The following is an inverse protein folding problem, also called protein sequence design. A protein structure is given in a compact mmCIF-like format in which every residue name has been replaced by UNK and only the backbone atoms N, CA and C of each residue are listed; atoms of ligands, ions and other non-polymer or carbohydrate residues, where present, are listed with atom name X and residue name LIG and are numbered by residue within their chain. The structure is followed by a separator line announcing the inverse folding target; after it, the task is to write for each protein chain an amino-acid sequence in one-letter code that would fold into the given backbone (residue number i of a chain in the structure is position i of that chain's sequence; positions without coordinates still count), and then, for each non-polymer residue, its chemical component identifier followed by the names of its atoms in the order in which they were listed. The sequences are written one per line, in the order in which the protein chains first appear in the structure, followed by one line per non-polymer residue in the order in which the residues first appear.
data_IF_780065027827
#
_entry.id   IF_780065027827
#
_cell.length_a   1.000
_cell.length_b   1.000
_cell.length_c   1.000
_cell.angle_alpha   90.00
_cell.angle_beta   90.00
_cell.angle_gamma   90.00
#
_symmetry.space_group_name_H-M   'P 1'
#
loop_
_entity.id
_entity.type
_entity.pdbx_description
1 polymer ?
#
# COMPACT_ATOMS: atom_id res chain seq x y z
N UNK A 1 6.21 31.63 -8.00
CA UNK A 1 6.57 31.10 -6.68
C UNK A 1 5.86 29.51 -6.18
N UNK A 2 5.91 28.89 -7.28
CA UNK A 2 4.68 27.58 -6.90
C UNK A 2 5.34 26.11 -6.76
N UNK A 3 6.68 26.18 -7.06
CA UNK A 3 7.42 25.04 -7.36
C UNK A 3 8.30 24.39 -6.36
N UNK A 4 8.53 25.40 -5.36
CA UNK A 4 9.19 24.82 -3.48
C UNK A 4 8.68 24.46 -3.19
N UNK A 5 7.00 24.23 -2.88
CA UNK A 5 6.01 23.63 -2.05
C UNK A 5 5.81 22.27 -2.25
N UNK A 6 6.05 21.85 -3.64
CA UNK A 6 5.64 20.39 -4.45
C UNK A 6 6.77 19.84 -4.08
N UNK A 7 8.10 19.99 -4.50
CA UNK A 7 9.32 19.31 -3.64
C UNK A 7 9.46 19.01 -2.58
N UNK A 8 9.24 20.02 -1.67
CA UNK A 8 9.07 19.62 0.11
C UNK A 8 8.22 18.31 0.45
N UNK A 9 6.64 19.02 0.14
CA UNK A 9 6.26 18.17 0.10
C UNK A 9 6.00 16.37 -0.23
N UNK A 10 6.56 16.49 -1.52
CA UNK A 10 6.89 14.86 -2.28
C UNK A 10 8.24 14.50 -1.19
N UNK A 11 9.31 15.23 -0.71
CA UNK A 11 9.99 14.79 -0.01
C UNK A 11 9.49 14.22 1.59
N UNK A 12 9.05 15.22 2.24
CA UNK A 12 8.09 14.68 3.50
C UNK A 12 7.56 13.56 3.57
N UNK A 13 6.59 13.65 1.98
CA UNK A 13 5.45 12.49 1.93
C UNK A 13 6.69 10.75 2.04
N UNK A 14 7.50 10.58 1.61
CA UNK A 14 8.54 9.87 1.30
C UNK A 14 8.92 9.70 2.74
N UNK A 15 9.16 10.27 3.67
CA UNK A 15 9.77 10.37 4.95
C UNK A 15 8.96 9.45 6.18
N UNK A 16 7.90 10.18 5.27
CA UNK A 16 6.42 9.54 6.45
C UNK A 16 6.31 8.10 5.98
N UNK A 17 5.95 7.48 4.82
CA UNK A 17 5.95 6.09 4.18
C UNK A 17 7.15 5.50 4.57
N UNK A 18 8.22 5.85 4.91
CA UNK A 18 9.40 5.06 5.12
C UNK A 18 9.44 4.58 6.81
N UNK A 19 8.88 5.47 7.42
CA UNK A 19 8.66 5.57 8.75
C UNK A 19 7.94 4.53 9.54
N UNK A 20 6.65 5.09 8.60
CA UNK A 20 5.41 4.08 9.03
C UNK A 20 6.02 2.20 8.43
N UNK A 21 6.97 2.05 7.74
CA UNK A 21 7.27 0.68 6.93
C UNK A 21 8.15 0.40 7.82
N UNK A 22 8.93 0.93 8.78
CA UNK A 22 10.12 0.87 9.84
C UNK A 22 8.55 0.09 11.38
N UNK A 23 7.77 0.80 11.73
CA UNK A 23 6.96 0.40 12.66
C UNK A 23 6.29 -0.42 12.46
N UNK A 24 5.47 -0.99 11.08
CA UNK A 24 5.31 -2.31 11.29
C UNK A 24 5.79 -3.08 10.95
N UNK A 25 7.70 -3.18 11.18
CA UNK A 25 8.46 -3.88 10.51
C UNK A 25 8.39 -4.43 11.84
N UNK A 26 8.84 -3.49 13.01
CA UNK A 26 9.04 -3.69 14.21
C UNK A 26 7.99 -4.46 15.08
N UNK A 27 6.46 -3.93 14.72
CA UNK A 27 5.71 -4.86 15.11
C UNK A 27 5.29 -6.18 15.37
N UNK A 28 6.01 -6.13 13.80
CA UNK A 28 6.15 -8.01 13.44
C UNK A 28 7.41 -8.25 14.10
N UNK A 29 8.39 -7.69 14.22
CA UNK A 29 9.47 -8.49 14.72
C UNK A 29 8.82 -8.76 16.58
N UNK A 30 8.56 -7.64 17.00
CA UNK A 30 7.65 -8.24 18.27
C UNK A 30 6.44 -9.01 18.63
N UNK A 31 5.89 -9.51 17.57
CA UNK A 31 4.95 -10.31 17.37
C UNK A 31 5.81 -11.75 17.09
N UNK A 32 6.98 -12.02 16.11
CA UNK A 32 8.06 -12.98 16.41
C UNK A 32 8.64 -13.69 17.23
N UNK A 33 9.03 -12.11 18.29
CA UNK A 33 9.74 -12.56 19.47
C UNK A 33 8.44 -12.92 20.65
N UNK A 34 7.20 -12.55 20.63
CA UNK A 34 6.18 -13.39 21.42
C UNK A 34 5.89 -14.60 21.41
N UNK A 35 6.00 -15.33 19.39
CA UNK A 35 5.95 -16.38 19.21
C UNK A 35 6.91 -17.11 20.13
N UNK A 36 8.09 -16.37 19.86
CA UNK A 36 9.36 -17.59 20.66
C UNK A 36 9.14 -17.56 22.24
N UNK A 37 8.72 -16.89 22.61
CA UNK A 37 8.41 -16.93 24.60
C UNK A 37 6.93 -17.44 24.46
N UNK A 38 6.12 -17.96 23.54
CA UNK A 38 5.26 -18.76 24.17
C UNK A 38 5.40 -20.02 24.13
N UNK A 39 6.38 -20.60 22.90
CA UNK A 39 6.99 -21.79 22.87
C UNK A 39 7.47 -22.31 23.68
N UNK A 40 8.87 -21.67 24.63
CA UNK A 40 9.27 -21.54 25.59
C UNK A 40 8.87 -21.98 26.85
N UNK A 41 7.72 -21.00 27.32
CA UNK A 41 6.98 -21.32 28.07
C UNK A 41 5.60 -22.55 27.96
N UNK A 42 5.48 -22.96 26.85
CA UNK A 42 5.21 -24.55 26.61
C UNK A 42 5.82 -25.79 27.00
N UNK A 43 7.00 -25.55 26.34
CA UNK A 43 7.70 -26.55 26.59
C UNK A 43 8.62 -26.32 28.31
N UNK A 44 8.64 -25.13 28.58
CA UNK A 44 8.20 -25.23 30.67
C UNK A 44 7.43 -26.14 31.59
N UNK A 45 6.18 -25.50 30.86
CA UNK A 45 4.77 -25.90 31.56
C UNK A 45 5.21 -27.74 31.36
N UNK A 46 5.17 -28.42 30.13
CA UNK A 46 5.59 -29.86 29.85
C UNK A 46 6.36 -30.55 30.57
N UNK A 47 7.73 -29.69 30.69
CA UNK A 47 8.57 -30.31 31.97
C UNK A 47 8.17 -29.86 33.17
N UNK A 48 7.66 -28.87 33.35
CA UNK A 48 7.05 -28.93 35.00
C UNK A 48 5.45 -29.68 35.74
N UNK A 49 5.26 -30.41 34.51
CA UNK A 49 4.26 -31.06 35.00
C UNK A 49 4.50 -32.08 35.15
N UNK A 50 5.59 -33.22 35.02
CA UNK A 50 6.48 -34.03 35.08
C UNK A 50 6.36 -34.63 36.91
N UNK A 51 6.70 -33.48 37.49
CA UNK A 51 6.65 -33.42 39.21
C UNK A 51 4.84 -33.51 39.31
N UNK A 52 5.32 -34.52 40.49
CA UNK A 52 3.59 -35.04 40.99
C UNK A 52 3.01 -34.54 41.80
N UNK A 53 4.12 -33.95 43.03
CA UNK A 53 3.89 -33.00 44.15
C UNK A 53 3.66 -31.48 43.96
N UNK A 54 3.37 -31.01 42.55
CA UNK A 54 2.90 -30.04 41.92
C UNK A 54 2.21 -29.39 41.22
N UNK A 55 1.58 -31.09 40.86
CA UNK A 55 0.57 -30.70 39.10
C UNK A 55 -0.37 -30.04 39.49
N UNK A 56 -1.19 -29.43 40.68
CA UNK A 56 -2.42 -29.32 40.92
C UNK A 56 -1.89 -27.18 40.75
N UNK A 57 -0.98 -26.73 40.72
CA UNK A 57 -0.33 -25.56 41.00
C UNK A 57 0.34 -25.47 39.26
N UNK A 58 1.09 -26.24 38.96
CA UNK A 58 1.24 -25.70 37.45
C UNK A 58 -0.11 -25.98 36.88
N UNK A 59 -1.06 -26.84 36.89
CA UNK A 59 -2.52 -26.66 36.19
C UNK A 59 -2.88 -25.06 36.13
N UNK A 60 -3.04 -24.31 37.84
CA UNK A 60 -3.67 -23.30 37.57
C UNK A 60 -2.63 -22.68 36.80
N UNK A 61 -1.55 -21.90 37.76
CA UNK A 61 -0.89 -21.08 36.42
C UNK A 61 -0.53 -21.36 34.51
N UNK A 62 -0.41 -22.47 34.65
CA UNK A 62 -0.95 -22.85 33.13
C UNK A 62 -1.76 -21.77 32.61
N UNK A 63 -3.03 -22.51 33.37
CA UNK A 63 -4.37 -21.62 32.86
C UNK A 63 -4.47 -20.28 32.61
N UNK A 64 -3.89 -20.01 33.87
CA UNK A 64 -3.83 -18.17 33.81
C UNK A 64 -2.87 -17.82 32.57
N UNK A 65 -1.81 -18.27 32.85
CA UNK A 65 -0.54 -18.03 31.65
C UNK A 65 -1.18 -17.98 30.18
N UNK A 66 -1.86 -19.38 29.81
CA UNK A 66 -2.93 -19.64 28.72
C UNK A 66 -3.75 -18.35 27.94
N UNK A 67 -4.45 -17.73 29.63
CA UNK A 67 -5.55 -16.57 29.16
C UNK A 67 -4.85 -15.62 29.08
N UNK A 68 -3.78 -14.83 29.51
CA UNK A 68 -2.44 -13.91 29.28
C UNK A 68 -1.93 -14.28 27.69
N UNK A 69 -1.79 -14.97 27.67
CA UNK A 69 -0.89 -15.83 26.19
C UNK A 69 -1.95 -15.39 25.07
N UNK A 70 -3.00 -15.48 25.27
CA UNK A 70 -4.21 -15.56 24.03
C UNK A 70 -4.24 -13.73 24.01
N UNK A 71 -4.81 -12.88 25.15
CA UNK A 71 -4.69 -11.63 25.42
C UNK A 71 -3.99 -10.54 24.77
N UNK A 72 -2.51 -11.15 25.06
CA UNK A 72 -1.36 -10.75 24.19
C UNK A 72 -1.36 -10.90 23.13
N UNK A 73 -1.27 -11.86 22.47
CA UNK A 73 -1.72 -12.13 20.96
C UNK A 73 -2.57 -11.68 19.84
N UNK A 74 -3.54 -11.61 20.54
CA UNK A 74 -5.12 -11.04 20.22
C UNK A 74 -4.52 -8.76 20.00
N UNK A 75 -3.76 -8.84 21.03
CA UNK A 75 -3.86 -7.39 21.22
C UNK A 75 -2.56 -6.89 20.35
N UNK A 76 -1.12 -7.42 20.39
CA UNK A 76 -0.29 -7.59 19.60
C UNK A 76 -0.92 -7.87 17.94
N UNK A 77 -1.51 -8.54 17.42
CA UNK A 77 -2.07 -9.08 16.04
C UNK A 77 -3.38 -7.64 16.06
N UNK A 78 -4.02 -7.09 16.69
CA UNK A 78 -4.66 -6.10 16.38
C UNK A 78 -3.94 -4.59 16.10
N UNK A 79 -3.08 -4.81 17.18
CA UNK A 79 -1.90 -3.68 16.29
C UNK A 79 -1.02 -3.59 15.44
N UNK A 80 -0.61 -5.42 14.92
CA UNK A 80 -0.27 -5.24 13.68
C UNK A 80 -1.44 -5.16 12.66
N UNK A 81 -2.52 -5.38 12.41
CA UNK A 81 -3.35 -5.18 11.36
C UNK A 81 -3.84 -3.77 11.60
N UNK A 82 -3.84 -2.70 12.52
CA UNK A 82 -3.91 -1.45 12.53
C UNK A 82 -2.89 -0.54 11.56
N UNK A 83 -1.69 -1.15 11.86
CA UNK A 83 -0.68 -0.85 11.17
C UNK A 83 -0.61 -0.93 9.49
N UNK A 84 -1.49 -2.07 9.77
CA UNK A 84 -1.41 -2.83 7.87
C UNK A 84 -2.26 -2.00 7.28
N UNK A 85 -3.41 -1.75 7.98
CA UNK A 85 -4.70 -0.68 7.26
C UNK A 85 -4.07 0.87 7.29
N UNK A 86 -3.24 1.47 7.77
CA UNK A 86 -2.76 2.90 7.93
C UNK A 86 -1.75 2.70 6.64
N UNK A 87 -1.11 2.06 6.46
CA UNK A 87 -0.36 1.44 5.06
C UNK A 87 -1.16 1.53 3.86
N UNK A 88 -2.23 0.79 4.04
CA UNK A 88 -2.89 0.30 2.76
C UNK A 88 -3.62 1.54 2.93
N UNK A 89 -4.17 2.39 3.27
CA UNK A 89 -5.15 3.90 3.15
C UNK A 89 -4.20 4.84 2.49
N UNK A 90 -2.58 4.46 2.86
CA UNK A 90 -2.08 5.71 2.35
C UNK A 90 -1.44 5.23 0.96
N UNK A 91 -1.39 4.25 0.48
CA UNK A 91 -1.19 3.44 -0.86
C UNK A 91 -2.73 3.25 -1.73
N UNK A 92 -3.79 3.46 -1.14
CA UNK A 92 -4.76 3.69 -1.89
C UNK A 92 -5.53 5.07 -2.21
N UNK A 93 -4.59 6.24 -1.13
CA UNK A 93 -4.92 7.58 -1.73
C UNK A 93 -3.69 7.73 -2.80
N UNK A 94 -2.70 7.23 -2.86
CA UNK A 94 -1.60 7.72 -3.94
C UNK A 94 -2.05 7.28 -4.98
N UNK A 95 -3.01 5.95 -5.26
CA UNK A 95 -2.66 4.97 -6.21
C UNK A 95 -4.66 6.07 -7.04
N UNK A 96 -5.10 6.37 -6.28
CA UNK A 96 -6.45 7.24 -6.52
C UNK A 96 -6.03 8.65 -7.44
N UNK A 97 -4.78 9.43 -6.32
CA UNK A 97 -4.23 10.37 -7.42
C UNK A 97 -3.55 10.38 -8.35
N UNK A 98 -2.77 9.30 -8.62
CA UNK A 98 -2.31 8.43 -9.77
C UNK A 98 -3.21 8.51 -10.87
N UNK A 99 -4.31 7.51 -10.60
CA UNK A 99 -5.52 7.76 -11.45
C UNK A 99 -6.27 8.73 -12.02
N UNK A 100 -6.49 9.53 -11.48
CA UNK A 100 -6.78 11.33 -11.42
C UNK A 100 -5.90 11.68 -12.61
N UNK A 101 -4.95 11.60 -12.18
CA UNK A 101 -3.60 12.40 -13.15
C UNK A 101 -3.59 11.79 -14.23
N UNK A 102 -4.04 10.34 -14.67
CA UNK A 102 -3.48 9.34 -15.71
C UNK A 102 -4.91 10.13 -16.78
N UNK A 103 -6.19 10.06 -15.94
CA UNK A 103 -7.09 10.51 -16.93
C UNK A 103 -7.59 11.87 -17.35
N UNK A 104 -6.59 12.70 -16.55
CA UNK A 104 -6.74 14.05 -17.25
C UNK A 104 -5.48 14.31 -18.19
N UNK A 105 -4.19 13.53 -18.25
CA UNK A 105 -3.52 12.92 -19.47
C UNK A 105 -4.64 12.03 -20.37
N UNK A 106 -5.06 10.71 -20.51
CA UNK A 106 -6.34 10.45 -21.12
C UNK A 106 -6.98 11.40 -22.04
N UNK A 107 -7.96 12.44 -21.51
CA UNK A 107 -8.84 13.55 -21.78
C UNK A 107 -7.96 14.56 -22.91
N UNK A 108 -7.04 14.62 -22.47
CA UNK A 108 -6.09 15.63 -23.30
C UNK A 108 -5.79 15.22 -24.82
N UNK A 109 -5.09 13.84 -24.99
CA UNK A 109 -4.97 13.32 -25.42
C UNK A 109 -5.83 13.21 -26.70
N UNK A 110 -7.30 12.52 -25.93
CA UNK A 110 -8.64 12.35 -26.58
C UNK A 110 -8.35 13.84 -27.80
N UNK A 111 -8.67 15.10 -26.71
CA UNK A 111 -9.04 16.14 -27.08
C UNK A 111 -8.03 16.90 -28.55
N UNK A 112 -6.62 16.13 -28.54
CA UNK A 112 -6.29 16.41 -29.27
C UNK A 112 -6.37 15.95 -30.60
N UNK A 113 -6.40 14.37 -30.12
CA UNK A 113 -7.46 13.44 -31.46
C UNK A 113 -8.24 14.01 -32.24
N UNK A 114 -9.14 14.08 -31.01
CA UNK A 114 -10.47 14.88 -32.30
C UNK A 114 -10.50 16.54 -32.72
N UNK A 115 -9.67 17.33 -31.99
CA UNK A 115 -9.23 18.66 -32.88
C UNK A 115 -8.65 18.57 -33.89
N UNK A 116 -7.96 17.75 -34.27
CA UNK A 116 -6.94 16.93 -35.40
C UNK A 116 -8.05 16.55 -36.49
N UNK A 117 -8.99 15.37 -36.06
CA UNK A 117 -9.77 14.67 -37.22
C UNK A 117 -10.76 15.60 -37.57
N UNK A 118 -10.98 17.01 -36.88
CA UNK A 118 -12.16 17.68 -37.46
C UNK A 118 -11.72 18.86 -38.27
N UNK A 119 -10.39 19.24 -37.39
CA UNK A 119 -9.34 20.26 -38.87
C UNK A 119 -9.22 19.04 -40.32
N UNK A 120 -8.55 18.16 -39.91
CA UNK A 120 -8.55 17.25 -41.48
C UNK A 120 -9.81 16.68 -42.29
N UNK A 121 -11.21 16.69 -41.65
CA UNK A 121 -12.30 16.38 -42.46
C UNK A 121 -12.56 18.34 -43.16
N UNK A 122 -11.98 19.64 -42.23
CA UNK A 122 -12.31 20.74 -42.81
C UNK A 122 -11.80 20.56 -43.58
N UNK A 123 -9.73 20.48 -43.83
CA UNK A 123 -9.74 20.61 -44.86
C UNK A 123 -9.73 19.90 -46.33
N UNK A 124 -10.28 18.41 -46.29
CA UNK A 124 -10.95 17.65 -46.98
C UNK A 124 -12.33 18.14 -47.48
N UNK A 125 -12.98 19.36 -46.65
CA UNK A 125 -14.30 19.49 -47.12
C UNK A 125 -13.82 21.06 -48.16
N UNK A 126 -12.63 21.95 -47.51
CA UNK A 126 -12.07 23.07 -48.54
C UNK A 126 -11.57 22.35 -49.61
N UNK A 127 -11.40 21.31 -50.45
CA UNK A 127 -10.83 20.85 -51.32
C UNK A 127 -8.92 20.90 -51.21
N UNK A 128 -9.10 21.44 -50.32
CA UNK A 128 -7.44 21.60 -49.92
C UNK A 128 -6.41 20.69 -50.26
N UNK A 129 -7.11 19.38 -49.49
CA UNK A 129 -5.89 18.31 -50.23
C UNK A 129 -6.10 17.90 -51.36
N UNK A 130 -6.81 17.33 -52.00
CA UNK A 130 -6.95 16.86 -53.49
C UNK A 130 -5.91 17.83 -54.46
N UNK A 131 -5.78 19.50 -54.01
CA UNK A 131 -5.14 20.16 -54.87
C UNK A 131 -3.65 19.94 -54.56
N UNK A 132 -2.87 19.51 -53.66
CA UNK A 132 -1.34 18.75 -53.40
C UNK A 132 -1.19 17.76 -54.73
N UNK A 133 -2.06 16.75 -54.71
CA UNK A 133 -1.74 15.40 -55.90
C UNK A 133 -1.92 15.91 -57.23
N UNK A 134 -2.98 16.74 -57.98
CA UNK A 134 -3.25 17.22 -59.49
C UNK A 134 -2.37 18.16 -59.83
N UNK A 135 -0.84 18.62 -59.20
CA UNK A 135 0.19 19.18 -59.82
C UNK A 135 1.53 18.26 -60.37
N UNK A 136 0.75 17.23 -60.07
CA UNK A 136 2.29 16.53 -60.53
C UNK A 136 2.36 15.19 -61.47
N UNK A 137 0.88 15.48 -62.12
CA UNK A 137 0.26 14.83 -63.51
C UNK A 137 0.08 15.80 -64.71
N UNK A 138 1.00 16.37 -65.05
CA UNK A 138 0.76 16.83 -66.38
C UNK A 138 2.12 16.59 -67.47
N UNK A 139 2.16 16.46 -68.72
CA UNK A 139 3.10 15.71 -69.61
C UNK A 139 4.36 16.35 -70.17
#
# INVERSE_FOLDING_TARGET
MGTMTASREASNYDEISMQQSLLFSDSLKDLKNLRTQLYSAAEYFELSYTNDDQKQIVVETLKDYAIKALVNTVDHLGSVTYKVNDLLDEKVDEVSGTELRVSCIEQRVSRYYCDHMVLLFKLDGLGIVSRSLGNIASP
#
